data_IF_415457663391
#
_entry.id   IF_415457663391
#
_cell.length_a   1.000
_cell.length_b   1.000
_cell.length_c   1.000
_cell.angle_alpha   90.00
_cell.angle_beta   90.00
_cell.angle_gamma   90.00
#
_symmetry.space_group_name_H-M   'P 1'
#
loop_
_entity.id
_entity.type
_entity.pdbx_description
1 polymer ?
#
# COMPACT_ATOMS: atom_id res chain seq x y z
N UNK A 1 20.25 1.33 -6.88
CA UNK A 1 20.38 2.58 -6.26
C UNK A 1 18.58 2.34 -5.17
N UNK A 2 18.77 2.51 -4.12
CA UNK A 2 17.71 1.61 -3.13
C UNK A 2 16.89 2.85 -3.61
N UNK A 3 15.29 1.92 -4.29
CA UNK A 3 14.05 2.56 -4.23
C UNK A 3 13.20 2.60 -2.13
N UNK A 4 13.10 3.75 -2.02
CA UNK A 4 12.17 3.55 -0.81
C UNK A 4 11.01 4.07 -1.21
N UNK A 5 9.78 3.24 -0.93
CA UNK A 5 8.64 3.17 -1.46
C UNK A 5 7.92 3.46 0.49
N UNK A 6 6.61 4.03 0.32
CA UNK A 6 6.00 5.05 0.84
C UNK A 6 4.63 5.31 1.11
N UNK A 7 3.51 4.95 1.37
CA UNK A 7 2.87 4.87 2.52
C UNK A 7 1.95 3.29 3.77
N UNK A 8 2.29 3.02 4.20
CA UNK A 8 1.14 1.91 5.10
C UNK A 8 -0.41 2.32 5.15
N UNK A 9 -1.17 1.78 3.87
CA UNK A 9 -1.61 0.88 3.59
C UNK A 9 -1.27 -0.25 3.16
N UNK A 10 -1.04 -1.41 3.46
CA UNK A 10 0.01 -2.37 3.61
C UNK A 10 0.88 -2.99 2.09
N UNK A 11 1.20 -2.58 1.55
CA UNK A 11 1.79 -2.10 -0.03
C UNK A 11 3.25 -1.90 0.20
N UNK A 12 4.52 -2.87 -0.04
CA UNK A 12 5.40 -2.47 -0.23
C UNK A 12 5.47 -3.39 -1.76
N UNK A 13 6.72 -2.32 -2.06
CA UNK A 13 7.40 -2.36 -3.64
C UNK A 13 7.90 -4.04 -3.61
N UNK A 14 7.00 -5.08 -3.82
CA UNK A 14 7.81 -6.09 -4.32
C UNK A 14 8.45 -6.14 -6.02
N UNK A 15 9.91 -6.29 -5.90
CA UNK A 15 10.11 -6.24 -7.30
C UNK A 15 9.48 -8.04 -7.64
N UNK A 16 8.12 -7.72 -8.36
CA UNK A 16 7.25 -8.51 -9.15
C UNK A 16 7.45 -8.22 -10.61
N UNK A 17 7.64 -9.05 -11.59
CA UNK A 17 8.08 -8.84 -12.53
C UNK A 17 6.71 -8.57 -13.23
N UNK A 18 5.71 -7.83 -12.27
CA UNK A 18 5.03 -6.73 -13.00
C UNK A 18 4.82 -5.53 -13.46
N UNK A 19 4.26 -5.07 -14.01
CA UNK A 19 4.40 -3.29 -14.11
C UNK A 19 3.53 -2.81 -12.81
N UNK A 20 3.73 -2.28 -11.69
CA UNK A 20 3.18 -1.64 -10.80
C UNK A 20 2.60 -0.25 -11.56
N UNK A 21 2.52 -0.01 -12.76
CA UNK A 21 2.40 1.44 -13.55
C UNK A 21 0.58 1.08 -13.61
N UNK A 22 -0.08 -0.10 -13.15
CA UNK A 22 -1.49 -0.23 -13.20
C UNK A 22 -1.79 -0.37 -12.11
N UNK A 23 -1.29 -0.05 -11.03
CA UNK A 23 -1.36 -0.73 -9.53
C UNK A 23 -1.65 0.95 -8.74
N UNK A 24 -2.64 1.29 -8.32
CA UNK A 24 -3.21 2.34 -7.41
C UNK A 24 -4.40 2.43 -6.97
N UNK A 25 -4.01 3.57 -6.20
CA UNK A 25 -5.48 3.79 -4.80
C UNK A 25 -6.28 4.71 -5.50
N UNK A 26 -7.47 4.94 -5.04
CA UNK A 26 -8.39 6.08 -5.54
C UNK A 26 -7.68 7.27 -4.45
N UNK A 27 -8.50 8.35 -4.77
CA UNK A 27 -8.24 9.90 -4.42
C UNK A 27 -9.06 9.50 -2.96
N UNK A 28 -8.36 10.44 -2.22
CA UNK A 28 -8.74 10.35 -0.66
C UNK A 28 -8.46 9.21 0.55
N UNK A 29 -7.37 8.51 -0.28
CA UNK A 29 -6.72 7.32 0.56
C UNK A 29 -6.01 7.60 1.55
N UNK A 30 -6.17 7.41 2.83
CA UNK A 30 -5.44 8.16 3.88
C UNK A 30 -4.01 7.40 4.18
N UNK A 31 -2.94 8.36 4.60
CA UNK A 31 -1.59 8.12 4.11
C UNK A 31 -0.88 8.55 5.43
N UNK A 32 -0.40 7.97 6.54
CA UNK A 32 0.76 8.25 7.81
C UNK A 32 2.00 8.98 7.20
N UNK A 33 2.08 10.17 7.21
CA UNK A 33 3.36 11.35 7.24
C UNK A 33 3.93 11.41 8.33
N UNK A 34 5.20 12.12 8.29
CA UNK A 34 5.60 12.84 9.73
C UNK A 34 5.24 13.58 10.19
N UNK A 35 4.48 14.11 9.39
CA UNK A 35 3.45 15.39 10.32
C UNK A 35 2.00 15.10 10.15
N UNK A 36 2.02 14.10 9.85
CA UNK A 36 0.13 13.26 10.39
C UNK A 36 -0.21 13.04 9.01
N UNK A 37 -1.57 12.47 9.06
CA UNK A 37 -2.60 12.17 7.83
C UNK A 37 -2.30 12.82 7.21
N UNK A 38 -2.31 12.55 5.32
CA UNK A 38 -2.64 13.23 4.26
C UNK A 38 -2.94 12.05 3.23
N UNK A 39 -3.80 12.96 2.31
CA UNK A 39 -4.84 12.10 1.26
C UNK A 39 -3.69 11.87 0.16
N UNK A 40 -3.84 10.72 -0.51
CA UNK A 40 -2.43 9.90 -1.56
C UNK A 40 -2.04 10.98 -2.36
N UNK A 41 -3.47 11.88 -3.19
CA UNK A 41 -3.16 12.80 -4.09
C UNK A 41 -1.89 14.22 -3.53
N UNK A 42 -1.92 14.21 -2.54
CA UNK A 42 -1.26 15.14 -2.32
C UNK A 42 -0.03 14.90 -1.43
N UNK A 43 0.56 13.61 -1.75
CA UNK A 43 2.10 12.90 -1.67
C UNK A 43 2.70 13.56 -2.53
N UNK A 44 3.79 14.52 -2.03
CA UNK A 44 4.92 14.85 -3.09
C UNK A 44 6.26 13.82 -2.78
N UNK A 45 6.84 13.56 -3.86
CA UNK A 45 8.42 13.37 -3.74
C UNK A 45 8.86 13.65 -2.97
N UNK A 46 9.52 13.37 -1.85
CA UNK A 46 10.30 13.84 -0.54
C UNK A 46 9.47 14.12 0.56
N UNK A 47 8.34 13.87 0.47
CA UNK A 47 7.83 13.50 1.90
C UNK A 47 7.94 12.12 2.29
N UNK A 48 8.14 12.12 3.83
CA UNK A 48 8.52 10.88 4.46
C UNK A 48 7.23 10.25 5.24
N UNK A 49 6.80 9.32 5.11
CA UNK A 49 6.29 8.01 5.34
C UNK A 49 6.59 6.87 6.13
N UNK A 50 5.05 6.58 7.12
CA UNK A 50 5.36 5.14 7.44
C UNK A 50 5.47 3.74 6.75
N UNK A 51 6.27 3.68 6.89
CA UNK A 51 6.30 1.83 5.80
C UNK A 51 7.31 0.94 6.36
N UNK A 52 7.33 -0.22 5.95
CA UNK A 52 8.00 -1.27 6.09
C UNK A 52 8.82 -1.96 4.67
N UNK A 53 10.42 -1.55 4.75
CA UNK A 53 10.87 -2.36 4.21
C UNK A 53 11.07 -3.29 4.25
N UNK A 54 10.90 -4.26 3.19
CA UNK A 54 11.32 -5.53 2.74
C UNK A 54 11.94 -5.83 2.88
N UNK A 55 13.28 -5.86 2.47
CA UNK A 55 14.37 -5.98 2.80
C UNK A 55 15.13 -6.25 4.28
N UNK A 56 14.60 -5.35 4.99
CA UNK A 56 15.27 -5.29 6.44
C UNK A 56 14.26 -5.44 7.47
N UNK A 57 13.30 -5.73 7.59
CA UNK A 57 11.71 -5.90 7.47
C UNK A 57 11.71 -4.90 8.71
N UNK A 58 12.14 -3.65 8.71
CA UNK A 58 12.23 -2.44 9.85
C UNK A 58 11.24 -1.66 9.11
N UNK A 59 10.02 -1.38 10.10
CA UNK A 59 8.84 -0.54 9.82
C UNK A 59 9.43 1.22 10.25
N UNK A 60 9.43 2.32 9.84
CA UNK A 60 10.01 3.33 10.19
C UNK A 60 9.22 4.62 8.77
N UNK A 61 9.58 5.89 9.17
CA UNK A 61 9.58 6.59 7.90
C UNK A 61 10.49 6.86 6.70
N UNK A 62 10.19 6.74 6.13
CA UNK A 62 10.54 6.44 4.44
C UNK A 62 10.28 7.36 3.19
N UNK A 63 11.61 8.38 2.66
CA UNK A 63 11.19 9.04 2.06
C UNK A 63 10.51 7.96 0.29
N UNK A 64 9.74 8.94 -0.13
CA UNK A 64 9.27 9.28 -1.58
C UNK A 64 9.87 9.31 -2.39
N UNK A 65 10.11 8.68 -3.53
CA UNK A 65 11.52 8.99 -4.51
C UNK A 65 10.53 8.50 -5.75
N UNK A 66 9.28 8.20 -6.00
CA UNK A 66 8.39 8.54 -7.42
C UNK A 66 7.16 8.44 -7.10
N UNK A 67 6.31 8.73 -8.06
CA UNK A 67 4.74 8.92 -7.30
C UNK A 67 3.95 8.13 -8.85
N UNK A 68 2.88 7.25 -9.17
CA UNK A 68 2.25 6.72 -10.12
C UNK A 68 1.25 7.46 -9.80
N UNK A 69 0.49 7.79 -11.48
CA UNK A 69 -0.73 8.06 -11.36
C UNK A 69 -1.43 7.27 -12.89
N UNK A 70 -2.31 6.64 -12.76
CA UNK A 70 -3.30 6.22 -13.85
C UNK A 70 -4.77 6.08 -13.46
N UNK A 71 -5.30 5.84 -14.48
CA UNK A 71 -7.00 5.90 -14.44
C UNK A 71 -7.00 4.57 -14.58
N UNK A 72 -7.63 3.83 -13.67
CA UNK A 72 -7.86 2.43 -13.58
C UNK A 72 -9.57 2.17 -14.06
N UNK A 73 -9.87 1.20 -15.25
CA UNK A 73 -10.92 0.50 -15.65
C UNK A 73 -12.35 0.14 -14.56
N UNK A 74 -11.63 -0.55 -14.23
CA UNK A 74 -12.19 -1.21 -12.72
C UNK A 74 -11.48 -0.70 -11.58
N UNK A 75 -12.66 -0.87 -10.31
CA UNK A 75 -11.85 -0.49 -8.88
C UNK A 75 -12.17 -1.19 -8.32
N UNK A 76 -11.33 -1.73 -7.03
CA UNK A 76 -12.27 -2.68 -5.81
C UNK A 76 -12.33 -2.19 -4.42
N UNK A 77 -13.92 -2.47 -3.65
CA UNK A 77 -13.83 -1.82 -2.56
C UNK A 77 -13.65 -2.92 -1.50
N UNK A 78 -12.56 -2.69 -0.31
CA UNK A 78 -12.19 -3.42 0.50
C UNK A 78 -12.03 -2.62 1.95
N UNK A 79 -12.57 -3.71 2.87
CA UNK A 79 -13.06 -2.40 3.70
C UNK A 79 -12.09 -3.69 4.99
N UNK A 80 -11.02 -3.27 5.74
CA UNK A 80 -10.35 -3.53 6.66
C UNK A 80 -10.32 -2.93 7.98
N UNK A 81 -10.58 -3.60 8.85
CA UNK A 81 -11.15 -2.95 10.48
C UNK A 81 -12.33 -1.81 10.07
N UNK A 82 -12.86 -1.68 9.78
CA UNK A 82 -14.35 -0.68 9.20
C UNK A 82 -13.19 0.18 8.65
N UNK A 83 -12.44 0.41 8.08
CA UNK A 83 -11.85 1.30 6.95
C UNK A 83 -11.82 0.71 5.51
N UNK A 84 -12.71 1.65 5.05
CA UNK A 84 -12.85 1.26 3.71
C UNK A 84 -11.31 2.16 2.36
N UNK A 85 -11.13 0.94 1.52
CA UNK A 85 -10.35 1.10 0.89
C UNK A 85 -10.72 0.89 -0.78
N UNK A 86 -10.05 1.98 -1.48
CA UNK A 86 -10.69 1.59 -2.79
C UNK A 86 -9.55 1.58 -4.00
N UNK A 87 -9.33 0.25 -4.79
CA UNK A 87 -7.77 0.78 -5.24
C UNK A 87 -8.41 -0.30 -6.63
N UNK A 88 -7.06 -0.18 -7.57
CA UNK A 88 -7.54 -1.07 -8.77
C UNK A 88 -6.86 -2.79 -8.30
N UNK A 89 -7.77 -3.58 -9.55
CA UNK A 89 -7.43 -4.97 -9.02
C UNK A 89 -6.09 -5.91 -8.94
N UNK A 90 -4.79 -4.34 -9.52
CA UNK A 90 -4.05 -5.57 -9.78
C UNK A 90 -2.99 -5.10 -8.45
N UNK A 91 -3.93 -3.80 -7.62
CA UNK A 91 -2.95 -3.67 -6.34
C UNK A 91 -2.33 -4.26 -5.17
N UNK A 92 -1.46 -5.12 -5.12
CA UNK A 92 -1.04 -6.22 -4.35
C UNK A 92 -1.28 -6.02 -2.35
N UNK A 93 -1.69 -6.49 -1.75
CA UNK A 93 -2.09 -6.77 -0.36
C UNK A 93 -1.06 -8.19 0.21
N UNK A 94 -0.36 -8.11 1.40
CA UNK A 94 -0.13 -8.72 1.86
C UNK A 94 -0.56 -9.66 2.68
N UNK A 95 -1.04 -10.98 2.80
CA UNK A 95 -2.01 -11.66 3.32
C UNK A 95 -0.89 -12.20 3.98
N UNK A 96 -1.28 -13.09 5.60
CA UNK A 96 -0.60 -13.31 6.66
C UNK A 96 -0.86 -15.07 6.26
N UNK A 97 0.73 -15.45 5.93
CA UNK A 97 0.76 -16.71 5.55
C UNK A 97 0.41 -17.30 3.95
N UNK A 98 0.40 -16.29 3.18
CA UNK A 98 0.14 -16.47 1.77
C UNK A 98 1.08 -15.57 1.24
N UNK A 99 1.35 -13.94 1.92
CA UNK A 99 2.40 -13.61 0.88
C UNK A 99 1.27 -12.30 -0.04
N UNK A 100 2.26 -11.42 -1.39
CA UNK A 100 1.28 -10.89 -1.88
C UNK A 100 -0.04 -11.52 -2.68
N UNK A 101 -1.11 -10.96 -2.26
CA UNK A 101 -2.04 -11.06 -3.29
C UNK A 101 -2.69 -9.95 -3.77
N UNK A 102 -3.01 -9.87 -5.13
CA UNK A 102 -3.89 -9.31 -5.87
C UNK A 102 -5.08 -8.47 -4.83
N UNK A 103 -5.27 -7.60 -5.23
CA UNK A 103 -7.37 -7.00 -4.49
C UNK A 103 -7.92 -7.43 -5.36
N UNK A 104 -8.22 -7.71 -6.55
CA UNK A 104 -9.29 -8.73 -7.03
C UNK A 104 -9.50 -10.21 -6.57
N UNK A 105 -8.37 -10.95 -5.85
CA UNK A 105 -8.11 -12.29 -5.41
C UNK A 105 -8.09 -12.14 -3.89
N UNK A 106 -8.62 -10.81 -3.47
CA UNK A 106 -8.42 -11.37 -2.04
C UNK A 106 -10.36 -11.83 -2.01
N UNK A 107 -10.26 -12.32 -0.87
CA UNK A 107 -11.32 -12.77 -0.37
C UNK A 107 -11.81 -12.47 1.22
N UNK A 108 -13.02 -12.50 1.60
CA UNK A 108 -13.62 -12.40 2.89
C UNK A 108 -13.02 -12.93 3.80
N UNK A 109 -12.55 -12.66 4.62
CA UNK A 109 -11.96 -13.15 5.72
C UNK A 109 -10.41 -13.62 5.58
N UNK A 110 -9.79 -13.02 4.48
CA UNK A 110 -7.87 -12.79 4.84
C UNK A 110 -7.53 -11.91 5.17
N UNK A 111 -6.47 -12.42 6.85
CA UNK A 111 -5.93 -11.89 7.32
C UNK A 111 -4.85 -10.67 6.52
N UNK A 112 -5.06 -10.01 6.61
CA UNK A 112 -3.85 -8.44 6.17
C UNK A 112 -2.89 -8.31 7.40
N UNK A 113 -2.22 -7.99 7.01
CA UNK A 113 -1.02 -7.61 8.21
C UNK A 113 -1.46 -5.81 8.70
N UNK A 114 -0.72 -6.17 9.44
CA UNK A 114 -0.67 -4.62 10.51
C UNK A 114 0.42 -3.96 10.59
N UNK A 115 0.57 -2.61 10.67
CA UNK A 115 1.99 -1.90 11.01
C UNK A 115 2.87 -2.49 12.29
N UNK A 116 2.27 -3.10 12.70
CA UNK A 116 3.15 -3.74 14.30
C UNK A 116 3.48 -5.07 13.65
N UNK A 117 3.01 -5.41 12.59
CA UNK A 117 3.38 -6.87 11.93
C UNK A 117 2.33 -8.22 12.30
N UNK A 118 1.28 -7.47 13.07
CA UNK A 118 -0.27 -8.71 13.46
C UNK A 118 -1.13 -8.91 12.58
N UNK A 119 -1.64 -9.79 12.33
CA UNK A 119 -2.74 -10.22 11.44
C UNK A 119 -4.13 -9.54 11.86
N UNK A 120 -4.69 -8.73 10.83
CA UNK A 120 -6.02 -8.51 11.41
C UNK A 120 -7.01 -8.75 10.31
N UNK A 121 -8.35 -8.78 10.39
CA UNK A 121 -9.48 -8.23 9.65
C UNK A 121 -9.42 -7.33 8.63
#
# INVERSE_FOLDING_TARGET
MKKFIALMLLIALSFTSLPLAYADFANGTVVQTETGFKPIEQIRVGDLVYAKDETTGKTGYHRVVQLFQSQADETYHITVNGTPITTSGEHPFWVHGQGWVEARHLKVGDLLQSPEGMPYL
#
